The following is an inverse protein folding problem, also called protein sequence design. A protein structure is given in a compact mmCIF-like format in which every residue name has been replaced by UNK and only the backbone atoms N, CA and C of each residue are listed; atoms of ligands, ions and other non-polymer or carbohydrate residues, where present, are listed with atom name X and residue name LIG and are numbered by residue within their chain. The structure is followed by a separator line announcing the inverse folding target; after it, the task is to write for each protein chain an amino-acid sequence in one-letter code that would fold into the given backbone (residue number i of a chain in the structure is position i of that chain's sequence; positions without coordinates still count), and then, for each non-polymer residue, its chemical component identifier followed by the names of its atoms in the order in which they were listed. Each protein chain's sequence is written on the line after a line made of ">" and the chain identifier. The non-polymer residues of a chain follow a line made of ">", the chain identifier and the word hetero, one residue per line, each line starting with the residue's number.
data_IF_060132002742
#
_entry.id   IF_060132002742
#
_cell.length_a   1.000
_cell.length_b   1.000
_cell.length_c   1.000
_cell.angle_alpha   90.00
_cell.angle_beta   90.00
_cell.angle_gamma   90.00
#
_symmetry.space_group_name_H-M   'P 1'
#
loop_
_entity.id
_entity.type
_entity.pdbx_description
1 polymer ?
#
# COMPACT_ATOMS: atom_id res chain seq x y z
N UNK A 1 -3.42 -14.35 -11.33
CA UNK A 1 -4.02 -14.05 -9.98
C UNK A 1 -4.17 -12.00 -9.69
N UNK A 2 -3.55 -10.71 -10.00
CA UNK A 2 -3.38 -9.61 -9.92
C UNK A 2 -4.24 -9.38 -10.81
N UNK A 3 -3.41 -9.60 -12.22
CA UNK A 3 -4.38 -9.25 -13.42
C UNK A 3 -5.71 -10.01 -13.23
N UNK A 4 -6.59 -10.62 -12.86
CA UNK A 4 -8.00 -11.11 -12.98
C UNK A 4 -8.71 -10.10 -11.43
N UNK A 5 -8.20 -9.64 -10.31
CA UNK A 5 -8.51 -8.71 -9.82
C UNK A 5 -8.51 -7.17 -10.03
N UNK A 6 -7.67 -6.68 -11.23
CA UNK A 6 -8.13 -5.70 -11.79
C UNK A 6 -8.90 -5.44 -12.78
N UNK A 7 -8.72 -6.78 -13.39
CA UNK A 7 -9.37 -7.16 -14.56
C UNK A 7 -11.35 -7.21 -14.20
N UNK A 8 -11.40 -7.42 -13.44
CA UNK A 8 -12.99 -7.34 -12.28
C UNK A 8 -13.43 -6.10 -12.22
N UNK A 9 -12.60 -5.35 -11.55
CA UNK A 9 -12.58 -3.93 -11.67
C UNK A 9 -13.97 -3.12 -12.80
N UNK A 10 -12.72 -3.45 -13.53
CA UNK A 10 -13.26 -2.86 -14.54
C UNK A 10 -14.50 -3.18 -15.73
N UNK A 11 -14.79 -4.63 -15.17
CA UNK A 11 -16.19 -5.41 -15.68
C UNK A 11 -17.35 -5.21 -14.76
N UNK A 12 -17.05 -4.67 -13.46
CA UNK A 12 -18.50 -4.02 -12.91
C UNK A 12 -18.74 -2.80 -13.18
N UNK A 13 -19.78 -2.45 -14.22
CA UNK A 13 -20.10 -1.39 -14.52
C UNK A 13 -20.25 -0.16 -13.04
N UNK A 14 -20.64 -0.08 -12.01
CA UNK A 14 -20.64 0.55 -11.44
C UNK A 14 -19.26 1.12 -10.50
N UNK A 15 -18.33 0.37 -10.22
CA UNK A 15 -17.33 0.00 -9.96
C UNK A 15 -16.34 0.90 -11.24
N UNK A 16 -16.57 0.81 -12.20
CA UNK A 16 -15.81 1.62 -13.36
C UNK A 16 -15.96 2.67 -13.76
N UNK A 17 -17.59 2.71 -13.46
CA UNK A 17 -18.04 4.53 -13.48
C UNK A 17 -17.61 5.20 -12.07
N UNK A 18 -17.58 4.61 -11.26
CA UNK A 18 -17.41 5.69 -9.80
C UNK A 18 -16.06 5.81 -9.87
N UNK A 19 -14.93 4.94 -10.33
CA UNK A 19 -13.53 5.33 -10.47
C UNK A 19 -13.53 6.47 -11.58
N UNK A 20 -13.76 6.27 -12.62
CA UNK A 20 -14.19 7.18 -13.49
C UNK A 20 -14.32 8.60 -13.15
N UNK A 21 -15.50 8.96 -12.49
CA UNK A 21 -15.92 10.20 -12.06
C UNK A 21 -14.87 10.65 -10.94
N UNK A 22 -14.43 9.62 -10.46
CA UNK A 22 -13.27 10.40 -8.97
C UNK A 22 -12.15 10.20 -9.37
N UNK A 23 -11.13 10.17 -10.70
CA UNK A 23 -10.44 10.18 -11.12
C UNK A 23 -9.16 9.31 -10.11
N UNK A 24 -9.73 8.34 -9.72
CA UNK A 24 -9.13 7.30 -8.67
C UNK A 24 -7.66 6.28 -9.58
N UNK A 25 -6.38 6.51 -9.11
CA UNK A 25 -5.73 5.33 -9.95
C UNK A 25 -5.69 4.49 -9.14
N UNK A 26 -5.71 2.60 -9.73
CA UNK A 26 -5.46 1.66 -9.48
C UNK A 26 -3.83 1.77 -8.89
N UNK A 27 -3.71 1.28 -7.82
CA UNK A 27 -2.33 0.85 -7.06
C UNK A 27 -2.20 -1.01 -7.10
N UNK A 28 -1.56 -1.32 -7.31
CA UNK A 28 -1.17 -3.65 -7.51
C UNK A 28 -0.26 -3.50 -6.82
N UNK A 29 0.01 -4.38 -5.27
CA UNK A 29 1.59 -4.55 -4.28
C UNK A 29 1.43 -5.95 -4.87
N UNK A 30 2.87 -6.80 -4.70
CA UNK A 30 3.58 -7.86 -5.07
C UNK A 30 4.73 -7.57 -4.99
N UNK A 31 5.54 -8.50 -4.10
CA UNK A 31 6.96 -9.23 -4.05
C UNK A 31 7.73 -9.61 -5.54
N UNK A 32 6.87 -9.75 -6.08
CA UNK A 32 7.62 -10.87 -7.51
C UNK A 32 6.83 -9.41 -8.70
N UNK A 33 8.31 -9.31 -9.03
CA UNK A 33 8.26 -8.32 -10.42
C UNK A 33 7.33 -8.73 -11.58
N UNK A 34 7.31 -10.20 -11.65
CA UNK A 34 6.99 -11.28 -13.11
C UNK A 34 5.00 -10.76 -12.80
N UNK A 35 4.40 -10.33 -11.48
CA UNK A 35 3.12 -10.64 -11.63
C UNK A 35 2.60 -8.97 -11.79
N UNK A 36 3.15 -8.26 -12.09
CA UNK A 36 2.83 -6.82 -12.48
C UNK A 36 2.69 -6.30 -13.90
N UNK A 37 2.84 -7.05 -15.13
CA UNK A 37 2.49 -6.59 -16.50
C UNK A 37 1.33 -6.87 -16.95
N UNK A 38 0.54 -8.13 -16.31
CA UNK A 38 -0.67 -8.94 -16.37
C UNK A 38 -1.83 -7.62 -15.88
N UNK A 39 -1.07 -7.05 -14.69
CA UNK A 39 -2.22 -6.13 -13.84
C UNK A 39 -1.84 -4.86 -14.15
N UNK A 40 -0.78 -4.49 -14.84
CA UNK A 40 -1.06 -3.34 -15.45
C UNK A 40 -1.44 -2.85 -16.90
N UNK A 41 -1.40 -4.34 -17.96
CA UNK A 41 -2.17 -4.49 -18.85
C UNK A 41 -3.69 -4.71 -18.35
N UNK A 42 -4.43 -4.96 -17.43
CA UNK A 42 -5.99 -4.87 -17.17
C UNK A 42 -6.32 -4.07 -16.38
N UNK A 43 -5.16 -2.66 -16.72
CA UNK A 43 -5.59 -1.16 -16.16
C UNK A 43 -5.38 -0.98 -14.74
N UNK A 44 -3.59 -1.31 -13.85
CA UNK A 44 -3.49 -1.17 -12.85
C UNK A 44 -2.41 0.46 -13.54
N UNK A 45 -2.69 1.28 -12.97
CA UNK A 45 -1.56 2.94 -13.13
C UNK A 45 -0.75 2.85 -11.98
N UNK A 46 -0.53 2.22 -11.59
CA UNK A 46 0.47 2.36 -10.12
C UNK A 46 1.11 0.77 -9.93
N UNK A 47 2.22 0.14 -9.38
CA UNK A 47 2.94 -0.64 -9.06
C UNK A 47 3.10 -0.83 -7.18
N UNK A 48 3.41 -1.18 -6.41
CA UNK A 48 4.08 -1.48 -5.53
C UNK A 48 4.84 -2.96 -5.26
N UNK A 49 6.37 -2.52 -4.53
CA UNK A 49 6.81 -3.59 -4.34
C UNK A 49 6.76 -3.13 -2.51
N UNK A 50 6.34 -4.39 -2.34
CA UNK A 50 5.78 -4.31 -0.48
C UNK A 50 4.89 -5.46 0.04
N UNK A 51 3.93 -4.37 0.99
CA UNK A 51 2.66 -5.75 1.95
C UNK A 51 3.93 -6.31 2.52
N UNK A 52 4.71 -6.43 3.04
CA UNK A 52 5.87 -7.70 3.84
C UNK A 52 5.26 -7.92 5.07
N UNK A 53 4.32 -7.56 5.45
CA UNK A 53 3.25 -7.88 6.71
C UNK A 53 3.56 -9.20 6.18
N UNK A 54 2.49 -10.41 5.60
CA UNK A 54 1.83 -11.25 5.70
C UNK A 54 2.90 -12.26 5.50
N UNK A 55 4.30 -11.82 4.84
CA UNK A 55 5.55 -12.64 4.79
C UNK A 55 6.13 -12.28 6.14
N UNK A 56 6.00 -11.41 7.02
CA UNK A 56 7.09 -11.12 8.52
C UNK A 56 6.36 -12.45 8.96
N UNK A 57 5.08 -12.53 9.27
CA UNK A 57 4.27 -13.67 10.12
C UNK A 57 4.33 -15.47 9.32
N UNK A 58 5.10 -15.20 8.49
CA UNK A 58 5.68 -16.57 7.44
C UNK A 58 7.40 -16.84 8.23
N UNK A 59 7.73 -15.75 8.79
CA UNK A 59 8.82 -16.12 9.02
C UNK A 59 10.09 -15.13 8.03
N UNK A 60 9.41 -14.36 7.07
CA UNK A 60 10.31 -14.45 5.78
C UNK A 60 10.77 -12.94 5.69
N UNK A 61 11.80 -12.78 6.21
CA UNK A 61 12.17 -11.24 5.96
C UNK A 61 12.81 -10.60 4.63
N UNK A 62 12.74 -9.36 4.58
CA UNK A 62 13.66 -8.49 3.08
C UNK A 62 14.45 -8.11 3.40
N UNK A 63 15.64 -8.12 3.00
CA UNK A 63 17.00 -7.33 2.80
C UNK A 63 16.85 -6.17 1.98
N UNK A 64 17.99 -5.02 2.63
CA UNK A 64 17.81 -4.20 1.56
C UNK A 64 18.49 -4.18 0.01
N UNK A 65 19.46 -5.18 -0.01
CA UNK A 65 19.81 -6.01 -1.07
C UNK A 65 18.32 -6.69 -1.73
N UNK A 66 18.05 -7.23 -1.24
CA UNK A 66 16.73 -7.90 -1.85
C UNK A 66 15.42 -7.16 -2.61
N UNK A 67 15.49 -5.97 -1.83
CA UNK A 67 14.51 -4.99 -2.25
C UNK A 67 14.60 -4.10 -3.50
N UNK A 68 16.12 -3.90 -3.26
CA UNK A 68 17.21 -3.20 -4.42
C UNK A 68 16.72 -4.28 -6.12
N UNK A 69 17.43 -5.18 -5.69
CA UNK A 69 17.32 -6.36 -6.67
C UNK A 69 15.72 -6.48 -7.05
N UNK A 70 14.42 -6.54 -6.59
CA UNK A 70 13.17 -6.17 -6.61
C UNK A 70 13.02 -4.93 -7.53
N UNK A 71 13.44 -4.03 -6.96
CA UNK A 71 13.17 -2.42 -7.68
C UNK A 71 13.56 -2.75 -9.16
N UNK A 72 14.57 -2.53 -9.11
CA UNK A 72 15.56 -3.11 -10.87
C UNK A 72 15.24 -3.93 -11.24
N UNK A 73 14.56 -5.11 -11.14
CA UNK A 73 13.45 -6.03 -11.72
C UNK A 73 12.53 -5.12 -11.93
N UNK A 74 11.58 -4.71 -11.70
CA UNK A 74 10.31 -4.36 -12.13
C UNK A 74 10.64 -3.20 -12.79
N UNK A 75 11.22 -2.23 -12.41
CA UNK A 75 11.82 -0.88 -13.45
C UNK A 75 12.24 -1.67 -15.13
N UNK A 76 12.65 -2.66 -14.26
CA UNK A 76 13.44 -3.10 -15.98
C UNK A 76 12.06 -3.47 -16.56
N UNK A 77 11.22 -4.36 -16.03
CA UNK A 77 10.22 -4.68 -17.10
C UNK A 77 9.29 -3.42 -17.46
N UNK A 78 8.74 -2.59 -16.49
CA UNK A 78 8.02 -1.34 -16.78
C UNK A 78 8.63 -0.36 -16.56
N UNK A 79 8.88 0.32 -17.59
CA UNK A 79 10.32 1.18 -17.53
C UNK A 79 9.69 2.51 -17.29
N UNK A 80 7.78 2.99 -17.66
CA UNK A 80 7.04 3.94 -17.50
C UNK A 80 5.90 4.12 -16.54
N UNK A 81 5.87 3.02 -15.49
CA UNK A 81 4.97 2.67 -14.71
C UNK A 81 5.28 3.46 -13.36
N UNK A 82 4.48 4.25 -12.73
CA UNK A 82 4.58 4.70 -11.04
C UNK A 82 4.74 3.77 -10.43
N UNK A 83 6.31 3.51 -9.92
CA UNK A 83 6.64 2.34 -8.78
C UNK A 83 6.82 2.79 -7.60
N UNK A 84 6.06 2.55 -6.54
CA UNK A 84 6.15 2.64 -5.09
C UNK A 84 7.03 1.46 -4.71
N UNK A 85 7.92 1.61 -3.12
CA UNK A 85 8.78 0.81 -2.82
C UNK A 85 8.22 0.85 -1.57
N UNK A 86 7.92 -0.23 -0.10
CA UNK A 86 7.79 0.41 0.88
C UNK A 86 9.19 -0.15 2.02
N UNK A 87 8.90 0.35 2.40
CA UNK A 87 10.26 0.55 3.33
C UNK A 87 9.91 0.03 4.86
N UNK A 88 10.47 -1.72 4.44
CA UNK A 88 10.75 -2.09 5.98
C UNK A 88 10.69 -1.53 7.13
N UNK A 89 10.06 -1.91 7.86
CA UNK A 89 9.98 -1.30 9.43
C UNK A 89 11.12 -1.70 10.39
N UNK A 90 11.63 -3.25 9.92
CA UNK A 90 12.31 -3.82 10.73
C UNK A 90 13.73 -3.06 10.64
N UNK A 91 14.08 -1.93 9.62
CA UNK A 91 15.45 -1.34 9.56
C UNK A 91 15.46 -0.42 10.34
N UNK A 92 16.85 -0.13 10.90
CA UNK A 92 17.28 1.33 11.95
C UNK A 92 17.12 2.88 10.95
N UNK A 93 16.28 3.04 11.83
CA UNK A 93 16.20 4.67 10.64
C UNK A 93 17.31 5.11 9.70
N UNK A 94 18.30 5.29 10.56
CA UNK A 94 19.36 5.21 9.31
C UNK A 94 19.56 4.86 7.93
N UNK A 95 19.32 3.35 8.30
CA UNK A 95 19.45 2.17 7.21
C UNK A 95 17.47 2.63 6.09
N UNK A 96 16.97 2.68 7.04
CA UNK A 96 16.03 2.96 6.09
C UNK A 96 16.08 4.24 4.93
N UNK A 97 16.90 5.36 5.93
CA UNK A 97 17.47 6.58 4.95
C UNK A 97 17.96 6.21 3.78
N UNK A 98 19.34 5.10 3.91
CA UNK A 98 20.26 5.02 3.08
C UNK A 98 19.64 4.45 2.02
N UNK A 99 18.84 3.46 2.57
CA UNK A 99 18.08 2.52 1.31
C UNK A 99 17.07 3.33 0.59
N UNK A 100 16.30 3.95 1.18
CA UNK A 100 15.57 5.25 0.48
C UNK A 100 16.73 6.03 -0.75
N UNK A 101 18.02 6.46 -0.40
CA UNK A 101 18.32 7.18 -1.34
C UNK A 101 18.76 6.25 -2.96
N UNK A 102 19.24 4.99 -2.17
CA UNK A 102 19.52 3.74 -2.94
C UNK A 102 18.16 3.51 -4.16
N UNK A 103 17.04 3.67 -3.69
CA UNK A 103 15.94 3.26 -3.84
C UNK A 103 15.37 4.41 -5.36
N UNK A 104 15.73 5.83 -4.88
CA UNK A 104 15.73 6.64 -5.52
C UNK A 104 16.74 6.52 -7.36
N UNK A 105 17.78 5.92 -6.53
CA UNK A 105 18.40 5.90 -7.69
C UNK A 105 18.46 5.00 -8.46
N UNK A 106 17.87 3.73 -8.24
CA UNK A 106 17.46 2.67 -8.87
C UNK A 106 15.62 2.49 -9.57
N UNK A 107 15.33 3.51 -9.49
CA UNK A 107 14.00 4.40 -10.24
C UNK A 107 12.76 4.03 -9.28
N UNK A 108 12.72 4.09 -8.28
CA UNK A 108 11.42 4.02 -7.12
C UNK A 108 11.14 5.63 -7.59
N UNK A 109 9.70 5.64 -8.05
CA UNK A 109 9.05 7.18 -8.15
C UNK A 109 8.39 7.41 -6.51
N UNK A 110 7.98 6.62 -5.26
CA UNK A 110 7.76 6.85 -4.45
C UNK A 110 8.21 6.02 -3.13
N UNK A 111 8.65 6.46 -2.29
CA UNK A 111 9.00 5.61 -1.11
C UNK A 111 7.87 5.72 0.11
N UNK A 112 7.05 4.64 0.36
CA UNK A 112 6.23 4.39 0.86
C UNK A 112 6.94 3.66 2.61
N UNK A 113 6.33 4.85 3.88
CA UNK A 113 7.04 3.78 5.09
C UNK A 113 6.03 2.96 5.61
N UNK A 114 6.78 1.99 5.95
CA UNK A 114 5.74 1.08 7.24
C UNK A 114 5.53 1.27 8.47
N UNK A 115 4.70 0.93 9.42
CA UNK A 115 4.54 1.25 10.80
C UNK A 115 4.48 -0.30 11.26
N UNK A 116 4.47 -0.75 12.79
CA UNK A 116 4.72 -2.17 12.84
C UNK A 116 2.71 -2.49 13.72
N UNK A 117 2.60 -3.86 13.36
CA UNK A 117 1.64 -4.27 13.41
C UNK A 117 0.63 -4.50 14.44
N UNK A 118 0.96 -3.59 15.84
CA UNK A 118 0.29 -3.40 17.15
C UNK A 118 0.23 -2.43 17.71
N UNK A 119 -1.06 -1.70 17.54
CA UNK A 119 -2.06 -1.08 18.22
C UNK A 119 -3.27 -1.58 18.48
N UNK A 120 -3.82 -2.38 19.36
CA UNK A 120 -5.04 -2.05 19.92
C UNK A 120 -4.85 -0.99 21.04
N UNK A 121 -5.59 0.23 20.58
CA UNK A 121 -5.30 0.94 21.64
C UNK A 121 -6.71 0.96 22.82
N UNK A 122 -5.97 0.74 23.95
CA UNK A 122 -6.50 0.50 25.21
C UNK A 122 -7.40 1.64 25.88
N UNK A 123 -8.18 2.45 24.60
CA UNK A 123 -8.67 3.30 25.10
C UNK A 123 -10.35 3.58 24.03
N UNK A 124 -11.61 3.89 24.04
CA UNK A 124 -12.25 4.19 22.98
C UNK A 124 -12.31 5.67 23.18
N UNK A 125 -12.81 5.93 21.66
CA UNK A 125 -13.12 7.08 21.22
C UNK A 125 -11.69 7.74 20.94
N UNK A 126 -11.78 9.04 21.07
CA UNK A 126 -10.81 10.58 20.63
C UNK A 126 -9.31 10.10 20.78
N UNK A 127 -9.71 9.11 22.48
CA UNK A 127 -7.87 9.02 23.28
C UNK A 127 -7.51 8.03 22.79
N UNK A 128 -8.54 6.92 22.15
CA UNK A 128 -7.91 5.77 21.21
C UNK A 128 -7.28 6.06 20.16
N UNK A 129 -7.59 7.10 19.43
CA UNK A 129 -7.15 7.82 18.15
C UNK A 129 -5.89 8.48 18.59
N UNK A 130 -5.84 9.29 19.63
CA UNK A 130 -4.25 10.02 20.07
C UNK A 130 -3.32 8.53 20.40
N UNK A 131 -3.82 7.48 20.80
CA UNK A 131 -3.23 6.11 21.01
C UNK A 131 -2.15 5.92 20.43
N UNK A 132 -2.92 5.30 19.39
CA UNK A 132 -2.38 5.37 17.60
C UNK A 132 -1.04 6.45 17.50
N UNK A 133 -1.05 7.36 17.82
CA UNK A 133 0.57 7.93 17.85
C UNK A 133 1.35 7.04 18.40
N UNK A 134 1.23 6.17 19.18
CA UNK A 134 2.36 5.32 19.49
C UNK A 134 2.91 4.31 18.50
N UNK A 135 1.85 4.04 17.58
CA UNK A 135 1.98 3.04 16.38
C UNK A 135 2.27 3.54 15.11
N UNK A 136 1.92 5.38 15.16
CA UNK A 136 2.18 6.11 14.23
C UNK A 136 3.85 6.25 14.07
N UNK A 137 4.66 6.02 15.46
CA UNK A 137 5.81 7.23 15.63
C UNK A 137 6.89 5.97 14.52
N UNK A 138 7.01 5.28 14.30
CA UNK A 138 7.84 4.96 13.11
C UNK A 138 7.56 5.31 11.67
N UNK A 139 6.59 5.15 11.29
CA UNK A 139 5.94 5.43 10.63
C UNK A 139 6.29 6.88 9.91
N UNK A 140 5.80 7.66 11.26
CA UNK A 140 5.90 9.33 11.64
C UNK A 140 7.70 10.15 11.38
N UNK A 141 8.18 9.01 12.26
CA UNK A 141 9.72 9.29 11.99
C UNK A 141 10.53 9.42 10.61
N UNK A 142 9.87 7.96 10.14
CA UNK A 142 10.78 7.67 8.86
C UNK A 142 10.58 8.82 7.55
N UNK A 143 9.09 8.84 7.55
CA UNK A 143 8.66 10.18 6.76
C UNK A 143 9.29 10.94 6.98
N UNK A 144 9.62 11.87 7.87
CA UNK A 144 10.60 13.29 8.61
C UNK A 144 12.18 12.72 8.00
N UNK A 145 12.22 11.59 8.28
CA UNK A 145 14.10 11.71 7.53
C UNK A 145 14.26 10.95 6.44
N UNK A 146 12.85 10.60 5.76
CA UNK A 146 13.50 9.82 4.37
C UNK A 146 13.45 11.33 3.27
N UNK A 147 11.89 11.82 3.56
CA UNK A 147 11.47 13.14 2.84
C UNK A 147 12.65 14.25 2.90
N UNK A 148 13.87 13.99 3.60
CA UNK A 148 14.78 15.19 3.90
C UNK A 148 15.63 14.92 2.98
N UNK A 149 15.74 13.24 3.04
CA UNK A 149 16.78 12.38 2.02
C UNK A 149 16.35 12.24 0.42
N UNK A 150 15.73 12.14 0.58
CA UNK A 150 15.31 12.17 -1.22
C UNK A 150 15.12 13.28 -1.88
N UNK A 151 14.71 13.21 -2.92
CA UNK A 151 13.59 14.10 -4.07
C UNK A 151 11.87 13.47 -4.57
N UNK A 152 12.54 12.30 -4.47
CA UNK A 152 11.19 11.87 -4.81
C UNK A 152 9.92 11.82 -3.28
N UNK A 153 8.54 11.80 -3.76
CA UNK A 153 7.37 11.52 -2.71
C UNK A 153 7.51 10.60 -1.51
N UNK A 154 7.53 11.05 -0.51
CA UNK A 154 7.50 10.10 0.86
C UNK A 154 6.08 9.56 0.72
N UNK A 155 5.23 8.71 0.91
CA UNK A 155 4.25 8.50 1.44
C UNK A 155 4.11 7.59 2.40
N UNK A 156 3.35 8.54 3.70
CA UNK A 156 3.75 7.81 5.09
C UNK A 156 2.22 6.48 5.29
N UNK A 157 2.52 5.43 5.36
CA UNK A 157 1.35 4.63 5.87
C UNK A 157 1.40 3.74 7.25
N UNK A 158 0.36 2.96 7.19
CA UNK A 158 0.15 1.62 8.85
C UNK A 158 0.09 2.92 10.36
N UNK A 159 -0.54 2.20 11.24
CA UNK A 159 -1.29 2.98 12.10
C UNK A 159 -1.79 4.71 11.91
N UNK A 160 -1.61 4.98 11.08
CA UNK A 160 -2.26 6.65 10.84
C UNK A 160 -3.73 6.63 11.43
N UNK A 161 -4.18 8.08 11.98
CA UNK A 161 -5.76 8.26 12.26
C UNK A 161 -5.59 9.26 11.65
N UNK A 162 -6.88 9.96 11.71
CA UNK A 162 -7.12 10.84 11.36
C UNK A 162 -6.61 12.21 12.43
N UNK A 163 -6.14 11.68 13.91
CA UNK A 163 -5.19 12.56 13.93
C UNK A 163 -4.16 12.48 13.65
N UNK A 164 -3.57 12.15 13.17
CA UNK A 164 -2.22 11.51 13.07
C UNK A 164 -1.84 11.58 11.54
N UNK A 165 -2.56 11.92 11.21
CA UNK A 165 -2.90 11.90 9.51
C UNK A 165 -2.10 13.81 9.30
N UNK A 166 -2.67 14.16 10.32
CA UNK A 166 -1.90 15.89 9.44
C UNK A 166 -0.49 16.03 10.10
N UNK A 167 -0.06 15.05 11.06
CA UNK A 167 1.32 15.58 11.51
C UNK A 167 2.37 14.35 10.57
N UNK A 168 1.96 13.43 9.52
CA UNK A 168 2.59 12.92 8.63
C UNK A 168 2.73 13.86 7.81
N UNK A 169 1.79 14.76 7.05
CA UNK A 169 2.35 15.36 6.32
C UNK A 169 2.93 16.81 6.55
N UNK A 170 2.90 17.07 7.80
CA UNK A 170 4.04 18.21 8.82
C UNK A 170 4.62 17.42 8.42
N UNK A 171 5.55 16.40 8.40
CA UNK A 171 6.54 15.87 8.75
C UNK A 171 7.08 15.62 7.33
N UNK A 172 6.70 15.60 6.08
CA UNK A 172 7.29 15.62 4.88
C UNK A 172 6.84 14.87 3.87
N UNK A 173 5.37 13.74 4.56
CA UNK A 173 4.69 12.78 3.46
C UNK A 173 3.97 14.18 2.59
N UNK A 174 3.95 13.38 1.15
CA UNK A 174 3.87 14.02 0.25
C UNK A 174 1.80 13.50 0.18
N UNK A 175 2.03 12.32 0.69
CA UNK A 175 0.82 11.34 1.00
C UNK A 175 0.68 10.57 2.06
N UNK A 176 -0.92 10.22 2.60
CA UNK A 176 -1.21 9.42 3.60
C UNK A 176 -2.17 8.21 3.11
N UNK A 177 -1.32 6.54 3.58
CA UNK A 177 -2.03 5.44 3.38
C UNK A 177 -2.82 4.95 4.37
N UNK A 178 -4.12 4.97 4.82
CA UNK A 178 -4.85 4.32 5.64
C UNK A 178 -5.83 3.26 5.19
N UNK A 179 -5.72 2.26 6.43
CA UNK A 179 -5.82 0.88 6.26
C UNK A 179 -7.27 1.02 6.73
N UNK A 180 -8.42 1.05 5.99
CA UNK A 180 -10.03 1.01 6.65
C UNK A 180 -10.35 -0.93 6.04
N UNK A 181 -10.94 -1.49 7.58
CA UNK A 181 -11.50 -2.64 6.98
C UNK A 181 -12.48 -3.05 6.70
N UNK A 182 -12.77 -2.89 5.14
CA UNK A 182 -14.10 -3.39 4.42
C UNK A 182 -14.39 -4.48 4.54
N UNK A 183 -16.14 -5.14 3.62
CA UNK A 183 -16.29 -6.40 3.41
C UNK A 183 -15.56 -7.17 1.98
N UNK A 184 -15.16 -7.86 1.73
CA UNK A 184 -14.38 -8.06 0.35
C UNK A 184 -15.54 -8.47 -1.01
N UNK A 185 -16.55 -8.05 -0.74
CA UNK A 185 -17.73 -8.15 -1.54
C UNK A 185 -17.68 -7.09 -2.53
N UNK A 186 -18.91 -7.12 -3.60
CA UNK A 186 -18.67 -5.98 -4.34
C UNK A 186 -19.34 -4.63 -3.76
N UNK A 187 -20.23 -4.84 -2.54
CA UNK A 187 -20.45 -3.67 -1.65
C UNK A 187 -19.72 -3.38 -1.26
N UNK A 188 -18.83 -3.86 -0.32
CA UNK A 188 -17.58 -3.63 -0.09
C UNK A 188 -16.14 -2.76 -1.11
N UNK A 189 -16.12 -2.89 -1.78
CA UNK A 189 -15.69 -2.22 -2.58
C UNK A 189 -16.39 -0.90 -3.39
N UNK A 190 -17.45 -0.96 -3.34
CA UNK A 190 -18.25 0.49 -3.86
C UNK A 190 -18.20 1.26 -2.51
N UNK A 191 -18.19 0.60 -1.22
CA UNK A 191 -18.14 1.35 -0.60
C UNK A 191 -16.68 2.28 -0.29
N UNK A 192 -15.66 1.56 -0.41
CA UNK A 192 -14.23 1.71 -0.41
C UNK A 192 -13.88 2.75 -1.38
N UNK A 193 -14.52 2.75 -2.46
CA UNK A 193 -14.43 3.57 -3.86
C UNK A 193 -14.66 5.02 -3.34
N UNK A 194 -16.04 4.59 -2.26
CA UNK A 194 -16.55 5.95 -2.17
C UNK A 194 -16.17 6.71 -1.04
N UNK A 195 -15.37 6.33 0.03
CA UNK A 195 -14.66 6.51 0.92
C UNK A 195 -13.39 7.76 0.32
N UNK A 196 -13.07 7.41 -0.84
CA UNK A 196 -11.53 8.23 -1.20
C UNK A 196 -12.22 9.18 -1.71
N UNK A 197 -11.80 10.23 -1.57
CA UNK A 197 -11.29 11.54 -1.60
C UNK A 197 -11.67 11.75 -3.31
N UNK A 198 -11.89 12.85 -4.05
CA UNK A 198 -11.72 13.23 -5.79
C UNK A 198 -9.84 13.03 -6.02
N UNK A 199 -9.82 12.34 -6.88
CA UNK A 199 -8.38 12.47 -7.38
C UNK A 199 -7.19 11.23 -6.42
N UNK A 200 -7.93 10.78 -5.06
CA UNK A 200 -7.26 9.61 -4.62
C UNK A 200 -6.74 8.77 -5.38
N UNK A 201 -6.03 7.48 -4.50
CA UNK A 201 -5.82 6.41 -4.68
C UNK A 201 -5.76 5.35 -4.47
N UNK A 202 -6.52 3.92 -5.04
CA UNK A 202 -7.27 2.67 -4.43
C UNK A 202 -6.06 1.67 -4.53
N UNK A 203 -5.93 0.90 -3.14
CA UNK A 203 -4.77 -0.24 -3.19
C UNK A 203 -5.13 -1.33 -3.17
N UNK A 204 -4.63 -2.22 -4.10
CA UNK A 204 -5.29 -3.72 -4.42
C UNK A 204 -4.21 -4.69 -3.74
N UNK A 205 -4.12 -5.35 -2.99
CA UNK A 205 -2.95 -6.48 -2.96
C UNK A 205 -3.10 -8.30 -3.31
N UNK A 206 -1.89 -8.61 -3.85
CA UNK A 206 -2.24 -9.96 -4.01
C UNK A 206 -2.36 -11.19 -2.97
N UNK A 207 -1.67 -10.80 -1.70
CA UNK A 207 -1.80 -11.40 -0.97
C UNK A 207 -2.87 -12.20 0.43
N UNK A 208 -3.98 -11.38 -0.13
CA UNK A 208 -5.26 -11.85 0.87
C UNK A 208 -6.07 -12.99 0.02
N UNK A 209 -5.27 -13.71 -0.99
CA UNK A 209 -5.53 -14.82 -1.83
C UNK A 209 -5.02 -16.24 -1.30
N UNK A 210 -3.96 -16.11 -0.93
CA UNK A 210 -2.88 -17.24 -0.25
C UNK A 210 -3.52 -18.06 0.68
N UNK A 211 -4.65 -18.30 0.78
CA UNK A 211 -5.32 -19.59 1.55
C UNK A 211 -5.13 -18.80 2.80
N UNK A 212 -5.59 -17.82 3.99
CA UNK A 212 -5.95 -18.16 5.39
C UNK A 212 -7.41 -18.62 5.60
N UNK A 213 -8.20 -18.94 4.43
CA UNK A 213 -9.16 -19.87 4.44
C UNK A 213 -8.72 -21.10 5.17
N UNK A 214 -8.41 -21.98 6.08
CA UNK A 214 -7.79 -23.13 6.48
C UNK A 214 -8.55 -24.44 6.04
N UNK A 215 -7.59 -25.01 5.77
CA UNK A 215 -8.02 -26.77 5.54
C UNK A 215 -8.60 -26.78 4.43
N UNK A 216 -8.09 -27.55 3.02
CA UNK A 216 -8.76 -28.97 2.42
C UNK A 216 -8.39 -29.21 0.88
N UNK A 217 -8.18 -30.39 1.02
CA UNK A 217 -8.43 -30.78 -0.49
C UNK A 217 -9.96 -31.11 -0.53
N UNK A 218 -10.20 -30.23 -2.00
CA UNK A 218 -11.72 -30.63 -2.19
C UNK A 218 -12.04 -29.64 -3.48
N UNK A 219 -12.59 -30.39 -3.99
CA UNK A 219 -13.38 -29.39 -5.80
C UNK A 219 -14.55 -28.12 -5.39
N UNK A 220 -14.04 -27.01 -5.31
CA UNK A 220 -14.37 -26.14 -4.64
C UNK A 220 -15.29 -25.09 -5.89
N UNK A 221 -17.04 -25.01 -6.29
CA UNK A 221 -17.05 -24.11 -6.80
C UNK A 221 -17.10 -22.79 -6.41
N UNK A 222 -17.05 -21.59 -7.21
CA UNK A 222 -16.98 -20.22 -7.17
C UNK A 222 -18.22 -19.47 -6.08
N UNK A 223 -17.50 -19.15 -5.03
CA UNK A 223 -17.61 -17.61 -4.35
C UNK A 223 -16.84 -17.65 -3.35
N UNK A 224 -15.79 -16.34 -3.44
CA UNK A 224 -15.28 -15.66 -2.21
C UNK A 224 -14.58 -15.27 -2.72
N UNK A 225 -14.68 -13.34 -2.47
CA UNK A 225 -13.17 -12.41 -3.09
C UNK A 225 -12.77 -12.16 -1.34
N UNK A 226 -11.52 -12.17 -1.35
CA UNK A 226 -10.92 -11.75 -0.39
C UNK A 226 -9.61 -10.61 -0.94
N UNK A 227 -9.54 -9.58 -0.19
CA UNK A 227 -8.67 -8.53 -0.42
C UNK A 227 -9.78 -7.67 0.30
N UNK A 228 -8.39 -7.02 1.04
CA UNK A 228 -8.36 -6.20 2.15
C UNK A 228 -7.82 -4.53 1.48
N UNK A 229 -8.69 -4.21 1.04
CA UNK A 229 -8.91 -2.47 0.31
C UNK A 229 -8.47 -0.89 1.08
N UNK A 230 -7.71 -0.67 0.76
CA UNK A 230 -6.69 0.23 1.10
C UNK A 230 -6.93 1.78 0.91
N UNK A 231 -7.24 2.66 1.43
CA UNK A 231 -7.08 3.79 1.05
C UNK A 231 -6.19 5.19 0.75
N UNK A 232 -5.91 5.52 -0.25
CA UNK A 232 -5.11 6.84 -0.48
C UNK A 232 -5.02 7.62 -0.40
N UNK A 233 -4.72 9.01 0.78
CA UNK A 233 -5.14 10.16 0.64
C UNK A 233 -4.33 10.96 0.10
N UNK A 234 -3.93 11.50 -0.69
CA UNK A 234 -3.32 12.65 -1.27
C UNK A 234 -3.55 14.15 -0.66
N UNK A 235 -2.69 14.54 0.10
CA UNK A 235 -2.76 15.88 -0.19
C UNK A 235 -2.62 16.81 -1.09
N UNK A 236 -3.47 17.21 -1.78
CA UNK A 236 -2.83 18.44 -2.83
C UNK A 236 -1.79 19.79 -1.79
N UNK A 237 -0.61 19.34 -2.19
CA UNK A 237 0.20 20.50 -1.90
C UNK A 237 0.28 21.50 -2.89
N UNK A 238 -0.11 22.65 -2.52
CA UNK A 238 -0.52 23.79 -3.44
C UNK A 238 0.40 23.79 -4.68
#
# INVERSE_FOLDING_TARGET
>A
MLAASVARIFRVPQLFFLMMILFLQICVSSVDPLAFPSAVEAGAQMVEIGNYDSFYEMGIQFSPEQILKLTRETRRILPSITLSVTMPHMLSLPDQVKLAELLEQEGADIIQTEGGKYSSPSKPGVLGLIEKVTTATPTLAAAYSISRAVQIPVMCSSGLSAVTAPMALTAGAAGVLSFQRFQADEQGWVDTIKSVRFGGAVRISTMDWLGQSQYLRQTVFWPSLSSAVSEVYYAHLP
#
